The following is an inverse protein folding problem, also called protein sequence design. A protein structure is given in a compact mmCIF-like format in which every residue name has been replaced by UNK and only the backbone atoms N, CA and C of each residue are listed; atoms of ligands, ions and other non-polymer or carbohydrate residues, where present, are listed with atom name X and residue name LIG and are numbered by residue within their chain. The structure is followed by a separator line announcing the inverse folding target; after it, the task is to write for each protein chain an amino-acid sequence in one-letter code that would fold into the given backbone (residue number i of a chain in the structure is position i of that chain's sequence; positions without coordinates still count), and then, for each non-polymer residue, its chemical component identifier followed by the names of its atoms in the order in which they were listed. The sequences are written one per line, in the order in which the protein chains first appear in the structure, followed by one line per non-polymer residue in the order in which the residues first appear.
data_IF_669590901493
#
_entry.id   IF_669590901493
#
_cell.length_a   1.000
_cell.length_b   1.000
_cell.length_c   1.000
_cell.angle_alpha   90.00
_cell.angle_beta   90.00
_cell.angle_gamma   90.00
#
_symmetry.space_group_name_H-M   'P 1'
#
loop_
_entity.id
_entity.type
_entity.pdbx_description
1 polymer ?
#
# COMPACT_ATOMS: atom_id res chain seq x y z
N UNK A 1 10.87 18.41 2.59
CA UNK A 1 11.06 16.88 2.82
C UNK A 1 12.14 16.50 1.63
N UNK A 2 12.67 15.86 1.51
CA UNK A 2 13.44 15.41 0.67
C UNK A 2 12.78 14.28 -0.40
N UNK A 3 12.85 14.67 -1.57
CA UNK A 3 11.13 13.86 -2.46
C UNK A 3 12.44 12.91 -3.40
N UNK A 4 11.69 11.55 -2.40
CA UNK A 4 12.41 10.20 -2.92
C UNK A 4 11.52 9.73 -4.81
N UNK A 5 12.54 9.31 -5.14
CA UNK A 5 12.13 9.05 -6.31
C UNK A 5 12.70 7.74 -6.48
N UNK A 6 11.97 6.52 -6.95
CA UNK A 6 12.76 5.42 -7.41
C UNK A 6 12.71 5.31 -8.67
N UNK A 7 13.96 4.93 -9.42
CA UNK A 7 13.73 4.71 -10.94
C UNK A 7 13.94 3.09 -11.02
N UNK A 8 12.48 2.79 -11.42
CA UNK A 8 12.81 0.91 -11.50
C UNK A 8 13.49 0.71 -13.35
N UNK A 9 14.47 -0.04 -13.58
CA UNK A 9 15.33 -0.55 -14.37
C UNK A 9 14.82 -2.49 -14.43
N UNK A 10 14.31 -2.57 -15.53
CA UNK A 10 14.30 -4.15 -15.55
C UNK A 10 14.89 -4.64 -17.50
N UNK A 11 14.95 -5.62 -17.18
CA UNK A 11 15.23 -6.05 -18.66
C UNK A 11 13.65 -6.35 -19.09
N UNK A 12 13.39 -5.97 -20.67
CA UNK A 12 11.74 -6.35 -20.51
C UNK A 12 10.91 -4.91 -20.04
N UNK A 13 11.38 -4.27 -19.18
CA UNK A 13 10.38 -3.41 -18.88
C UNK A 13 11.09 -1.85 -19.24
N UNK A 14 10.26 -0.63 -19.90
CA UNK A 14 10.84 1.01 -19.96
C UNK A 14 11.20 0.75 -18.31
N UNK A 15 11.91 1.89 -18.21
CA UNK A 15 12.53 2.67 -17.61
C UNK A 15 10.85 3.75 -16.48
N UNK A 16 10.88 3.03 -15.46
CA UNK A 16 9.53 3.89 -14.46
C UNK A 16 9.92 4.25 -13.46
N UNK A 17 9.85 5.42 -13.66
CA UNK A 17 9.50 6.55 -11.83
C UNK A 17 8.52 6.30 -10.96
N UNK A 18 8.89 5.93 -9.73
CA UNK A 18 7.89 5.99 -8.48
C UNK A 18 8.55 6.62 -7.87
N UNK A 19 7.20 8.02 -7.44
CA UNK A 19 7.23 8.55 -6.39
C UNK A 19 7.21 7.88 -5.32
N UNK A 20 7.95 7.97 -4.08
CA UNK A 20 8.04 6.78 -2.79
C UNK A 20 8.51 8.06 -1.59
N UNK A 21 6.77 8.03 -0.99
CA UNK A 21 6.88 8.37 0.84
C UNK A 21 6.84 7.47 1.80
N UNK A 22 6.77 7.77 2.91
CA UNK A 22 6.41 6.78 4.16
C UNK A 22 5.23 6.21 3.51
N UNK A 23 4.27 6.74 3.05
CA UNK A 23 2.90 6.46 2.92
C UNK A 23 2.75 6.50 1.58
N UNK A 24 3.13 5.50 0.40
CA UNK A 24 2.96 5.10 -1.23
C UNK A 24 1.42 5.08 -1.80
N UNK A 25 1.12 5.47 -2.31
CA UNK A 25 -0.37 4.75 -3.70
C UNK A 25 -0.09 4.69 -4.53
N UNK A 26 0.26 3.59 -5.58
CA UNK A 26 -0.25 3.38 -6.80
C UNK A 26 -1.57 3.41 -7.28
N UNK A 27 -2.12 3.88 -8.11
CA UNK A 27 -3.76 3.74 -8.59
C UNK A 27 -3.46 2.71 -9.49
N UNK A 28 -4.64 1.48 -9.71
CA UNK A 28 -4.54 0.91 -10.50
C UNK A 28 -5.42 0.86 -11.24
N UNK A 29 -5.04 1.33 -12.76
CA UNK A 29 -6.01 1.61 -13.51
C UNK A 29 -6.20 0.05 -14.43
N UNK A 30 -7.15 0.04 -15.20
CA UNK A 30 -7.82 -0.99 -16.16
C UNK A 30 -6.90 -1.82 -16.91
N UNK A 31 -5.45 -1.23 -17.51
CA UNK A 31 -4.77 -1.37 -18.63
C UNK A 31 -3.52 -1.84 -18.08
N UNK A 32 -3.19 -1.69 -16.82
CA UNK A 32 -1.86 -1.41 -16.78
C UNK A 32 -0.97 -2.48 -15.86
N UNK A 33 0.43 -2.57 -15.53
CA UNK A 33 1.37 -3.31 -15.21
C UNK A 33 1.65 -3.16 -13.45
N UNK A 34 0.91 -2.43 -13.08
CA UNK A 34 1.53 -1.90 -11.58
C UNK A 34 1.53 -3.13 -10.62
N UNK A 35 0.89 -4.47 -10.88
CA UNK A 35 1.04 -5.77 -9.97
C UNK A 35 2.47 -6.21 -10.74
N UNK A 36 2.98 -6.03 -12.03
CA UNK A 36 4.15 -6.28 -12.00
C UNK A 36 5.71 -5.85 -11.76
N UNK A 37 5.12 -4.64 -11.45
CA UNK A 37 5.93 -3.52 -11.17
C UNK A 37 6.35 -3.58 -9.54
N UNK A 38 5.08 -3.90 -8.65
CA UNK A 38 5.43 -3.97 -7.36
C UNK A 38 6.00 -5.88 -6.83
N UNK A 39 5.57 -6.80 -7.75
CA UNK A 39 6.03 -7.91 -8.30
C UNK A 39 7.74 -8.03 -8.16
N UNK A 40 7.95 -7.02 -8.78
CA UNK A 40 9.51 -6.62 -9.73
C UNK A 40 10.49 -5.88 -7.92
N UNK A 41 9.62 -5.25 -7.56
CA UNK A 41 10.70 -4.54 -6.33
C UNK A 41 10.09 -5.53 -4.86
N UNK A 42 9.09 -6.13 -4.91
CA UNK A 42 8.89 -7.09 -3.68
C UNK A 42 10.40 -8.13 -4.11
N UNK A 43 10.75 -8.81 -5.36
CA UNK A 43 11.72 -9.39 -5.68
C UNK A 43 13.00 -9.09 -5.32
N UNK A 44 13.05 -7.99 -5.87
CA UNK A 44 14.56 -6.88 -5.70
C UNK A 44 14.85 -7.31 -4.50
N UNK A 45 14.42 -6.76 -3.32
CA UNK A 45 14.07 -6.72 -2.31
C UNK A 45 14.38 -8.34 -1.50
N UNK A 46 13.98 -9.30 -1.72
CA UNK A 46 14.11 -10.59 -1.39
C UNK A 46 15.53 -11.21 -1.17
N UNK A 47 15.93 -11.93 0.16
CA UNK A 47 17.31 -12.42 0.19
C UNK A 47 18.24 -13.02 -1.10
N UNK A 48 16.52 -14.25 -1.48
CA UNK A 48 17.01 -15.35 -2.96
C UNK A 48 15.79 -15.07 -4.32
N UNK A 49 16.42 -14.20 -4.46
CA UNK A 49 15.77 -13.70 -5.62
C UNK A 49 16.64 -13.76 -6.79
N UNK A 50 16.36 -14.56 -7.76
CA UNK A 50 17.24 -14.24 -9.38
C UNK A 50 17.09 -13.50 -9.62
N UNK A 51 16.10 -12.38 -10.08
CA UNK A 51 15.82 -11.30 -10.53
C UNK A 51 16.97 -10.49 -10.41
N UNK A 52 17.73 -10.33 -9.12
CA UNK A 52 18.89 -9.47 -8.61
C UNK A 52 19.78 -9.25 -9.60
N UNK A 53 20.03 -9.76 -10.67
CA UNK A 53 21.13 -9.33 -12.21
C UNK A 53 20.39 -8.98 -12.94
N UNK A 54 18.82 -8.13 -12.84
CA UNK A 54 18.41 -7.76 -14.19
C UNK A 54 17.72 -6.99 -13.78
N UNK A 55 16.68 -6.23 -12.55
CA UNK A 55 16.71 -5.21 -12.18
C UNK A 55 17.75 -4.37 -11.31
N UNK A 56 17.55 -3.23 -10.92
CA UNK A 56 17.57 -1.99 -10.66
C UNK A 56 17.10 -1.16 -10.22
N UNK A 57 16.96 -0.65 -8.87
CA UNK A 57 16.82 0.36 -8.15
C UNK A 57 17.29 1.29 -7.94
N UNK A 58 17.28 2.62 -8.94
CA UNK A 58 18.07 3.72 -8.69
C UNK A 58 17.03 4.93 -7.74
N UNK A 59 18.26 5.61 -6.91
CA UNK A 59 17.04 6.65 -5.95
C UNK A 59 17.53 7.89 -7.03
N UNK A 60 16.66 8.58 -7.43
CA UNK A 60 16.52 9.32 -9.03
C UNK A 60 17.23 10.63 -8.35
N UNK A 61 17.22 10.95 -6.91
CA UNK A 61 18.03 12.58 -6.53
C UNK A 61 19.16 12.40 -5.95
N UNK A 62 19.51 10.95 -6.08
CA UNK A 62 21.18 10.89 -5.40
C UNK A 62 22.14 10.61 -6.73
N UNK A 63 21.13 10.19 -7.43
CA UNK A 63 21.53 8.98 -8.54
C UNK A 63 22.64 7.73 -8.24
N UNK A 64 22.25 7.25 -6.55
CA UNK A 64 22.81 6.14 -6.24
C UNK A 64 21.71 4.82 -6.39
N UNK A 65 22.59 3.87 -6.74
CA UNK A 65 21.65 2.57 -6.69
C UNK A 65 21.22 1.97 -5.19
N UNK A 66 19.51 1.79 -4.97
CA UNK A 66 19.78 1.57 -3.78
C UNK A 66 19.77 0.11 -3.69
N UNK A 67 20.65 -0.83 -2.45
CA UNK A 67 21.47 -1.74 -2.32
C UNK A 67 19.67 -2.82 -2.37
N UNK A 68 19.60 -3.93 -2.66
CA UNK A 68 18.73 -4.77 -2.48
C UNK A 68 18.80 -5.24 -0.80
N UNK A 69 19.03 -5.15 0.10
CA UNK A 69 19.53 -5.49 1.41
C UNK A 69 18.85 -4.05 2.25
N UNK A 70 18.91 -3.34 1.43
CA UNK A 70 18.28 -1.99 2.21
C UNK A 70 16.67 -2.20 2.90
N UNK A 71 15.96 -3.35 2.14
CA UNK A 71 14.82 -3.32 2.55
C UNK A 71 14.56 -5.04 2.48
N UNK A 72 14.26 -5.51 3.73
CA UNK A 72 13.15 -6.29 3.70
C UNK A 72 11.53 -6.52 3.20
N UNK A 73 11.41 -6.92 2.10
CA UNK A 73 10.13 -6.52 1.48
C UNK A 73 8.80 -7.40 1.77
N UNK A 74 8.22 -7.01 1.82
CA UNK A 74 6.55 -8.15 2.03
C UNK A 74 5.47 -7.87 1.37
N UNK A 75 4.93 -8.69 0.87
CA UNK A 75 3.92 -8.31 -0.08
C UNK A 75 2.50 -9.27 0.67
N UNK A 76 1.40 -8.21 1.10
CA UNK A 76 0.16 -8.82 1.76
C UNK A 76 -0.96 -8.27 1.41
N UNK A 77 -2.46 -8.76 1.28
CA UNK A 77 -3.53 -8.49 1.20
C UNK A 77 -4.52 -9.01 2.33
N UNK A 78 -5.68 -8.82 2.12
CA UNK A 78 -6.23 -9.54 2.66
C UNK A 78 -6.61 -10.25 3.54
N UNK A 79 -6.72 -11.53 2.62
CA UNK A 79 -6.41 -13.21 2.68
C UNK A 79 -5.17 -13.31 3.83
N UNK A 80 -4.19 -12.64 3.14
CA UNK A 80 -2.41 -13.06 4.27
C UNK A 80 -3.07 -13.11 5.47
N UNK A 81 -3.71 -11.57 5.60
CA UNK A 81 -3.82 -11.52 7.20
C UNK A 81 -4.87 -12.22 7.94
N UNK A 82 -6.14 -12.68 7.18
CA UNK A 82 -6.82 -13.26 7.47
C UNK A 82 -6.22 -15.23 8.03
N UNK A 83 -5.52 -15.44 7.26
CA UNK A 83 -4.87 -16.40 7.82
C UNK A 83 -3.92 -16.73 8.67
N UNK A 84 -3.51 -15.55 9.05
CA UNK A 84 -3.08 -15.50 10.84
C UNK A 84 -3.73 -15.92 11.85
N UNK A 85 -4.83 -15.46 11.57
CA UNK A 85 -5.98 -16.15 12.47
C UNK A 85 -5.93 -17.61 13.03
N UNK A 86 -6.11 -17.72 12.02
CA UNK A 86 -5.64 -19.39 11.76
C UNK A 86 -4.75 -20.23 12.92
N UNK A 87 -3.38 -19.53 13.53
CA UNK A 87 -2.15 -19.44 13.97
C UNK A 87 -1.50 -20.55 13.69
N UNK A 88 -1.81 -21.25 12.21
CA UNK A 88 -0.99 -22.34 11.54
C UNK A 88 0.73 -22.42 11.78
N UNK A 89 1.36 -23.40 11.84
CA UNK A 89 2.55 -23.34 12.26
C UNK A 89 3.46 -22.15 11.50
N UNK A 90 3.08 -21.92 10.23
CA UNK A 90 3.89 -21.38 9.55
C UNK A 90 3.97 -19.69 9.44
N UNK A 91 2.18 -19.40 10.33
CA UNK A 91 2.13 -18.01 10.54
C UNK A 91 3.47 -17.31 11.53
N UNK A 92 3.19 -15.78 10.89
CA UNK A 92 3.97 -14.84 11.74
C UNK A 92 3.58 -15.11 13.11
N UNK A 93 2.27 -14.82 13.19
CA UNK A 93 1.54 -14.80 14.72
C UNK A 93 2.08 -15.98 15.31
N UNK A 94 1.99 -16.93 14.61
CA UNK A 94 2.63 -18.14 15.61
C UNK A 94 3.94 -18.23 15.92
N UNK A 95 4.67 -17.83 14.74
CA UNK A 95 6.29 -17.91 15.44
C UNK A 95 6.66 -16.30 16.44
N UNK A 96 5.91 -15.56 16.51
CA UNK A 96 6.09 -14.54 17.75
C UNK A 96 5.40 -15.26 18.89
N UNK A 97 4.52 -15.99 18.96
CA UNK A 97 3.88 -16.45 20.15
C UNK A 97 5.04 -17.64 20.82
N UNK A 98 5.65 -18.54 19.96
CA UNK A 98 6.42 -19.31 19.91
C UNK A 98 8.01 -18.60 20.71
N UNK A 99 8.31 -17.67 19.82
CA UNK A 99 9.88 -17.06 20.29
C UNK A 99 9.65 -16.34 21.56
N UNK A 100 8.20 -15.43 21.97
CA UNK A 100 8.05 -15.24 23.47
C UNK A 100 8.14 -16.12 24.12
N UNK A 101 7.36 -17.59 24.34
CA UNK A 101 7.46 -18.29 25.06
C UNK A 101 8.71 -19.24 25.02
N UNK A 102 9.52 -19.01 24.63
CA UNK A 102 11.61 -19.49 24.49
C UNK A 102 12.12 -18.34 24.78
N UNK A 103 11.85 -17.26 25.01
CA UNK A 103 12.27 -16.15 25.99
C UNK A 103 11.89 -15.77 27.16
N UNK A 104 11.23 -16.54 27.72
CA UNK A 104 10.27 -16.79 28.89
C UNK A 104 10.84 -18.17 30.08
N UNK A 105 11.63 -18.19 30.61
CA UNK A 105 12.93 -19.24 31.23
C UNK A 105 11.52 -19.77 32.33
N UNK A 106 10.85 -18.73 32.74
CA UNK A 106 9.77 -19.12 33.82
C UNK A 106 9.00 -20.83 33.23
N UNK A 107 8.62 -20.45 31.96
CA UNK A 107 7.77 -21.35 31.05
C UNK A 107 8.20 -22.86 30.85
N UNK A 108 9.79 -22.86 31.01
CA UNK A 108 10.18 -23.90 30.79
C UNK A 108 10.23 -25.17 32.16
N UNK A 109 9.82 -24.35 32.98
CA UNK A 109 9.70 -25.14 34.17
C UNK A 109 8.35 -25.72 34.59
N UNK A 110 7.20 -24.87 34.04
CA UNK A 110 6.39 -24.87 33.51
C UNK A 110 5.80 -26.43 32.68
N UNK A 111 6.35 -26.41 31.40
CA UNK A 111 6.42 -27.79 30.45
C UNK A 111 7.27 -28.73 30.99
N UNK A 112 8.38 -28.69 32.18
CA UNK A 112 8.51 -29.84 32.58
C UNK A 112 7.44 -30.79 33.25
N UNK A 113 6.80 -29.54 34.29
CA UNK A 113 6.01 -30.17 35.33
C UNK A 113 4.50 -30.98 34.87
N UNK A 114 4.41 -30.31 33.46
CA UNK A 114 3.35 -31.10 32.13
C UNK A 114 3.71 -32.29 31.53
N UNK A 115 4.98 -32.54 31.71
CA UNK A 115 5.20 -33.55 31.30
C UNK A 115 5.67 -34.64 32.26
N UNK A 116 5.97 -34.47 32.92
CA UNK A 116 5.40 -35.16 34.42
C UNK A 116 4.53 -35.69 34.85
N UNK A 117 3.61 -34.99 34.63
CA UNK A 117 2.20 -35.22 34.78
C UNK A 117 1.59 -36.13 34.03
N UNK A 118 2.03 -35.84 32.44
CA UNK A 118 1.43 -36.38 31.63
C UNK A 118 2.29 -38.02 31.56
N UNK A 119 3.02 -38.54 31.82
CA UNK A 119 3.86 -39.25 32.89
C UNK A 119 2.76 -40.04 33.28
N UNK A 120 2.79 -39.56 34.66
CA UNK A 120 2.23 -40.33 35.94
C UNK A 120 0.96 -40.72 35.26
N UNK A 121 -0.33 -39.72 34.04
CA UNK A 121 -1.57 -39.62 33.65
C UNK A 121 -1.09 -41.68 33.02
N UNK A 122 -0.22 -41.71 32.42
CA UNK A 122 -0.06 -42.83 31.35
C UNK A 122 0.31 -43.87 32.22
N UNK A 123 0.81 -43.88 33.09
CA UNK A 123 1.10 -45.04 34.37
C UNK A 123 0.03 -45.30 34.66
N UNK A 124 -1.19 -44.92 35.02
CA UNK A 124 -2.70 -45.35 35.41
C UNK A 124 -3.65 -45.87 34.43
N UNK A 125 -3.14 -45.92 33.04
CA UNK A 125 -3.75 -45.96 32.08
C UNK A 125 -2.78 -47.52 31.37
N UNK A 126 -1.80 -47.63 31.35
CA UNK A 126 -0.43 -48.14 30.63
C UNK A 126 -0.63 -50.19 31.38
N UNK A 127 -1.75 -50.16 31.18
CA UNK A 127 -2.16 -52.27 31.69
C UNK A 127 -1.51 -52.91 30.72
N UNK A 128 0.01 -53.04 30.38
CA UNK A 128 0.70 -53.66 29.14
C UNK A 128 0.19 -52.92 28.13
N UNK A 129 0.24 -51.73 27.52
CA UNK A 129 0.04 -51.40 26.33
C UNK A 129 1.49 -50.64 26.22
N UNK A 130 2.42 -51.13 25.23
CA UNK A 130 2.81 -50.00 24.78
C UNK A 130 3.20 -48.88 24.24
N UNK A 131 2.28 -47.93 25.26
CA UNK A 131 2.61 -46.44 25.01
C UNK A 131 3.39 -45.44 25.80
N UNK A 132 3.38 -44.42 25.44
CA UNK A 132 4.91 -43.47 25.99
C UNK A 132 4.16 -41.88 25.54
N UNK A 133 3.67 -40.84 26.54
CA UNK A 133 3.32 -39.76 25.82
C UNK A 133 4.10 -38.71 25.20
N UNK A 134 3.47 -38.37 24.24
CA UNK A 134 4.46 -37.30 23.31
C UNK A 134 5.05 -35.96 24.35
N UNK A 135 6.38 -35.60 24.24
CA UNK A 135 6.52 -34.78 24.62
C UNK A 135 5.34 -33.15 24.29
N UNK A 136 4.80 -32.74 25.61
CA UNK A 136 4.44 -31.61 25.09
C UNK A 136 5.54 -30.30 25.61
N UNK A 137 5.97 -29.68 23.92
CA UNK A 137 6.78 -28.64 24.19
C UNK A 137 5.97 -27.33 23.72
N UNK A 138 6.81 -26.41 23.62
CA UNK A 138 6.55 -25.03 23.00
C UNK A 138 5.28 -24.95 21.48
N UNK A 139 5.68 -26.17 20.49
CA UNK A 139 5.08 -26.02 19.40
C UNK A 139 3.71 -26.94 19.79
N UNK A 140 3.27 -27.87 20.91
CA UNK A 140 2.86 -28.87 21.35
C UNK A 140 1.49 -27.15 21.99
N UNK A 141 1.98 -27.19 22.53
CA UNK A 141 1.61 -25.77 23.61
C UNK A 141 0.85 -24.55 22.40
N UNK A 142 1.31 -24.18 21.50
CA UNK A 142 0.82 -23.57 20.59
C UNK A 142 -0.64 -23.86 19.51
N UNK A 143 -0.77 -25.35 19.61
CA UNK A 143 -1.59 -25.47 18.96
C UNK A 143 -2.75 -25.44 19.58
N UNK A 144 -3.22 -25.86 20.76
CA UNK A 144 -3.56 -25.25 21.96
C UNK A 144 -4.44 -23.99 22.30
N UNK A 145 -3.75 -23.14 21.61
CA UNK A 145 -4.41 -21.85 21.53
C UNK A 145 -4.97 -21.27 20.47
N UNK A 146 -6.01 -20.48 20.85
CA UNK A 146 -6.48 -19.84 19.86
C UNK A 146 -7.21 -18.04 20.09
N UNK A 147 -6.84 -17.21 18.85
CA UNK A 147 -7.35 -15.94 19.14
C UNK A 147 -8.43 -15.77 20.13
N UNK A 148 -8.32 -15.18 21.15
CA UNK A 148 -9.55 -14.66 21.83
C UNK A 148 -10.03 -13.20 21.45
N UNK A 149 -11.17 -13.19 21.18
CA UNK A 149 -11.58 -12.23 20.69
C UNK A 149 -12.54 -11.24 21.89
N UNK A 150 -12.42 -9.98 21.93
CA UNK A 150 -12.46 -9.36 22.80
C UNK A 150 -14.50 -8.90 22.78
N UNK A 151 -15.25 -9.04 23.95
CA UNK A 151 -16.67 -9.48 23.91
C UNK A 151 -16.93 -7.85 23.48
N UNK A 152 -16.73 -6.93 23.46
CA UNK A 152 -16.93 -5.95 22.87
C UNK A 152 -16.93 -5.62 21.79
N UNK A 153 -16.19 -6.33 20.84
CA UNK A 153 -15.47 -5.87 19.48
C UNK A 153 -16.62 -7.06 18.15
N UNK A 154 -16.94 -6.86 17.67
CA UNK A 154 -17.40 -7.59 16.69
C UNK A 154 -16.87 -8.15 15.47
N UNK A 155 -15.91 -9.33 16.05
CA UNK A 155 -14.78 -9.77 15.32
C UNK A 155 -15.15 -10.70 13.92
N UNK A 156 -16.37 -10.24 13.57
CA UNK A 156 -16.75 -11.00 12.77
C UNK A 156 -17.02 -10.20 11.54
N UNK A 157 -16.48 -8.53 11.87
CA UNK A 157 -16.52 -7.45 10.39
C UNK A 157 -14.85 -7.62 10.59
N UNK A 158 -14.91 -7.89 8.99
CA UNK A 158 -13.30 -7.47 8.30
C UNK A 158 -12.17 -6.52 8.91
N UNK A 159 -12.70 -5.70 9.09
CA UNK A 159 -12.10 -4.13 9.35
C UNK A 159 -11.45 -4.55 10.99
N UNK A 160 -12.35 -4.61 11.91
CA UNK A 160 -11.81 -5.07 13.50
C UNK A 160 -10.13 -6.27 13.28
N UNK A 161 -10.76 -6.92 12.75
CA UNK A 161 -9.71 -8.25 12.82
C UNK A 161 -8.63 -7.46 11.98
N UNK A 162 -8.45 -6.98 10.74
CA UNK A 162 -7.21 -5.95 10.04
C UNK A 162 -6.44 -5.13 11.30
N UNK A 163 -7.46 -4.27 11.85
CA UNK A 163 -6.76 -3.28 12.56
C UNK A 163 -6.36 -4.02 14.06
N UNK A 164 -6.70 -4.74 14.35
CA UNK A 164 -5.56 -5.86 15.34
C UNK A 164 -5.18 -6.85 15.17
N UNK A 165 -5.02 -7.06 13.66
CA UNK A 165 -3.47 -8.16 13.93
C UNK A 165 -2.79 -7.57 12.48
N UNK A 166 -3.00 -6.18 11.75
CA UNK A 166 -1.76 -5.79 10.90
C UNK A 166 -1.12 -5.32 12.01
N UNK A 167 -0.59 -4.40 12.81
CA UNK A 167 0.33 -3.84 13.25
C UNK A 167 0.87 -5.08 14.05
N UNK A 168 0.54 -5.90 14.85
CA UNK A 168 1.10 -7.63 15.14
C UNK A 168 1.76 -7.95 14.29
N UNK A 169 1.69 -8.31 12.82
CA UNK A 169 2.00 -8.92 12.33
C UNK A 169 3.20 -8.25 11.42
N UNK A 170 3.43 -6.85 11.18
CA UNK A 170 4.33 -6.09 11.11
C UNK A 170 5.08 -5.94 12.09
N UNK A 171 5.06 -5.55 13.11
CA UNK A 171 6.05 -5.74 14.09
C UNK A 171 6.72 -7.21 14.11
N UNK A 172 6.31 -7.61 13.89
CA UNK A 172 6.73 -9.44 13.91
C UNK A 172 8.07 -9.40 12.64
N UNK A 173 7.45 -9.10 11.69
CA UNK A 173 7.75 -9.12 10.13
C UNK A 173 9.07 -8.27 10.35
N UNK A 174 9.36 -6.87 11.38
CA UNK A 174 10.40 -6.33 11.42
C UNK A 174 11.50 -7.10 12.26
N UNK A 175 10.79 -7.69 13.38
CA UNK A 175 11.79 -8.71 13.61
C UNK A 175 12.33 -9.87 13.50
N UNK A 176 11.76 -10.07 12.26
CA UNK A 176 12.48 -11.20 12.04
C UNK A 176 13.42 -10.78 10.47
N UNK A 177 13.25 -9.25 10.59
CA UNK A 177 14.03 -8.69 9.12
C UNK A 177 15.39 -8.34 9.47
N UNK A 178 16.32 -8.66 8.74
CA UNK A 178 17.46 -8.25 9.59
C UNK A 178 18.20 -6.68 8.86
N UNK A 179 16.88 -6.71 8.33
CA UNK A 179 16.83 -4.68 7.44
C UNK A 179 15.61 -4.03 7.38
N UNK A 180 15.51 -2.85 7.17
CA UNK A 180 14.22 -2.28 7.24
C UNK A 180 13.23 -2.97 6.71
N UNK A 181 12.22 -3.10 7.28
CA UNK A 181 10.95 -3.43 7.08
C UNK A 181 9.84 -2.71 5.41
N UNK A 182 9.70 -3.00 4.45
CA UNK A 182 8.90 -2.37 3.37
C UNK A 182 7.59 -2.94 3.04
N UNK A 183 6.20 -2.27 3.45
CA UNK A 183 4.94 -3.28 3.31
C UNK A 183 4.74 -3.09 2.09
N UNK A 184 4.27 -4.09 0.80
CA UNK A 184 3.62 -3.55 -0.10
C UNK A 184 1.63 -4.00 0.43
N UNK A 185 1.20 -3.44 0.32
CA UNK A 185 -0.44 -3.74 0.68
C UNK A 185 -0.92 -3.48 -0.58
N UNK A 186 -1.61 -4.38 -1.00
CA UNK A 186 -2.92 -5.01 -2.59
C UNK A 186 -3.89 -4.79 -2.07
N UNK A 187 -4.81 -4.10 -3.14
CA UNK A 187 -6.39 -3.94 -2.88
C UNK A 187 -6.77 -4.03 -1.60
N UNK A 188 -6.67 -2.77 -0.38
CA UNK A 188 -6.79 -2.47 0.92
C UNK A 188 -8.60 -2.41 0.68
N UNK A 189 -9.15 -1.60 -0.32
CA UNK A 189 -10.03 -1.58 -0.19
C UNK A 189 -11.07 -2.88 -0.47
N UNK A 190 -10.85 -4.24 -0.61
CA UNK A 190 -11.34 -5.27 -0.81
C UNK A 190 -12.47 -5.63 0.38
N UNK A 191 -13.74 -5.90 0.00
CA UNK A 191 -14.97 -6.25 1.09
C UNK A 191 -15.20 -4.86 2.28
N UNK A 192 -14.83 -3.99 1.97
CA UNK A 192 -14.36 -2.53 2.95
C UNK A 192 -15.42 -1.77 2.78
N UNK A 193 -16.54 -1.38 3.41
CA UNK A 193 -17.66 0.04 3.21
C UNK A 193 -16.77 1.07 3.13
N UNK A 194 -17.29 2.47 2.42
CA UNK A 194 -16.07 3.61 2.12
C UNK A 194 -16.00 4.32 3.82
N UNK A 195 -16.55 3.75 4.47
CA UNK A 195 -16.22 4.25 5.94
C UNK A 195 -15.04 3.80 6.47
N UNK A 196 -14.87 1.82 6.38
CA UNK A 196 -14.20 1.06 6.85
C UNK A 196 -13.13 1.56 6.22
N UNK A 197 -12.91 1.79 4.81
CA UNK A 197 -11.50 2.47 3.97
C UNK A 197 -11.59 3.35 5.16
N UNK A 198 -11.78 4.76 5.06
CA UNK A 198 -10.93 5.39 5.76
C UNK A 198 -10.42 5.23 7.03
N UNK A 199 -11.58 3.73 7.65
CA UNK A 199 -10.78 3.56 9.18
C UNK A 199 -9.45 2.81 8.93
N UNK A 200 -9.34 2.07 8.12
CA UNK A 200 -8.04 1.05 7.60
C UNK A 200 -7.07 1.53 6.67
N UNK A 201 -7.57 2.75 5.96
CA UNK A 201 -6.51 3.64 5.80
C UNK A 201 -4.93 4.75 6.76
N UNK A 202 -6.13 4.78 7.92
CA UNK A 202 -5.67 5.37 9.51
C UNK A 202 -4.58 4.18 9.89
N UNK A 203 -4.81 3.11 10.02
CA UNK A 203 -3.95 1.52 10.25
C UNK A 203 -3.04 1.76 9.51
N UNK A 204 -2.67 1.78 8.23
CA UNK A 204 -1.87 1.37 7.22
C UNK A 204 -0.97 2.96 7.87
N UNK A 205 -1.51 4.27 8.21
CA UNK A 205 -0.70 5.41 7.69
C UNK A 205 0.10 5.50 9.35
N UNK A 206 -0.58 4.47 10.51
CA UNK A 206 0.26 4.67 11.66
C UNK A 206 1.21 3.60 12.09
N UNK A 207 1.36 2.78 10.57
CA UNK A 207 2.72 1.46 10.51
C UNK A 207 4.06 2.26 10.70
N UNK A 208 4.86 1.91 11.43
CA UNK A 208 5.94 2.37 11.64
C UNK A 208 6.96 2.41 11.00
N UNK A 209 6.38 1.69 9.20
CA UNK A 209 7.30 1.11 8.48
C UNK A 209 6.87 1.63 7.14
N UNK A 210 7.58 2.19 6.11
CA UNK A 210 7.33 2.67 4.73
C UNK A 210 5.91 1.99 4.25
N UNK A 211 5.29 2.19 3.80
CA UNK A 211 4.28 1.35 3.43
C UNK A 211 3.53 1.77 1.45
N UNK A 212 3.85 0.45 0.85
CA UNK A 212 3.18 0.99 -0.56
C UNK A 212 1.69 0.52 -0.93
N UNK A 213 1.03 1.51 -1.28
CA UNK A 213 -0.52 0.99 -1.96
C UNK A 213 -0.37 0.30 -3.24
N UNK A 214 -1.02 -0.72 -3.20
CA UNK A 214 -2.33 -0.79 -4.55
C UNK A 214 -3.48 -1.05 -4.66
N UNK A 215 -4.07 0.14 -4.95
CA UNK A 215 -5.25 0.58 -5.04
C UNK A 215 -6.35 1.13 -6.00
N UNK A 216 -7.36 0.75 -6.38
CA UNK A 216 -8.55 1.27 -7.13
C UNK A 216 -9.42 2.32 -6.27
N UNK A 217 -9.13 2.41 -5.00
CA UNK A 217 -9.96 3.60 -4.12
C UNK A 217 -9.71 4.35 -3.88
N UNK A 218 -10.23 5.74 -4.40
CA UNK A 218 -9.86 6.95 -3.58
C UNK A 218 -9.19 7.23 -2.66
N UNK A 219 -10.16 6.33 -1.32
CA UNK A 219 -9.88 6.44 -0.13
C UNK A 219 -8.07 6.18 0.13
N UNK A 220 -7.57 4.99 -0.32
CA UNK A 220 -6.32 4.64 -0.06
C UNK A 220 -5.20 5.79 -0.64
N UNK A 221 -5.44 6.64 -1.56
CA UNK A 221 -4.69 7.60 -2.24
C UNK A 221 -3.43 8.19 -1.37
N UNK A 222 -2.46 8.40 -1.66
CA UNK A 222 -1.64 9.19 -0.56
C UNK A 222 -2.23 10.83 -0.53
N UNK A 223 -2.28 11.37 1.11
CA UNK A 223 -1.97 12.68 0.56
C UNK A 223 -1.21 13.87 0.48
N UNK A 224 0.17 12.97 0.18
CA UNK A 224 0.89 14.00 -0.85
C UNK A 224 0.98 13.40 -2.23
N UNK A 225 0.85 14.56 -3.30
CA UNK A 225 0.85 14.34 -4.63
C UNK A 225 2.02 13.81 -4.63
N UNK A 226 3.64 14.28 -4.08
CA UNK A 226 4.29 13.26 -4.23
C UNK A 226 4.49 11.55 -3.29
N UNK A 227 3.66 11.28 -2.66
CA UNK A 227 3.42 10.01 -2.71
C UNK A 227 2.30 9.40 -3.44
N UNK A 228 1.85 9.70 -4.29
CA UNK A 228 0.66 9.25 -5.46
C UNK A 228 1.60 9.01 -6.79
N UNK A 229 1.65 7.35 -7.02
CA UNK A 229 1.82 7.01 -8.31
C UNK A 229 0.46 7.17 -9.37
N UNK A 230 0.54 7.82 -10.61
CA UNK A 230 -0.42 7.49 -11.23
C UNK A 230 0.71 7.49 -12.76
N UNK A 231 0.41 5.73 -13.25
CA UNK A 231 1.14 5.03 -14.29
C UNK A 231 0.36 4.77 -15.19
N UNK A 232 0.44 5.40 -16.33
CA UNK A 232 0.02 5.48 -17.95
C UNK A 232 0.75 5.18 -18.44
N UNK A 233 0.58 4.18 -19.78
CA UNK A 233 1.70 3.63 -20.82
C UNK A 233 3.32 3.87 -20.70
N UNK A 234 3.37 3.05 -19.16
CA UNK A 234 4.72 2.74 -18.75
C UNK A 234 5.50 4.57 -18.01
N UNK A 235 4.73 5.00 -18.22
CA UNK A 235 5.08 6.85 -17.68
C UNK A 235 4.18 7.22 -16.50
N UNK A 236 5.08 7.41 -15.57
CA UNK A 236 4.92 8.56 -14.32
C UNK A 236 3.89 9.71 -14.39
N UNK A 237 2.95 9.63 -14.32
CA UNK A 237 2.03 11.09 -14.72
C UNK A 237 2.60 12.45 -13.95
N UNK A 238 2.41 12.34 -12.85
CA UNK A 238 2.89 13.10 -11.18
C UNK A 238 4.36 13.03 -11.14
N UNK A 239 5.05 13.81 -11.89
CA UNK A 239 6.38 14.27 -11.55
C UNK A 239 6.56 16.02 -11.77
N UNK A 240 7.78 16.23 -11.08
CA UNK A 240 8.00 17.95 -10.88
C UNK A 240 8.48 18.52 -12.05
N UNK A 241 9.02 17.66 -13.37
CA UNK A 241 9.03 18.22 -14.50
C UNK A 241 8.09 18.79 -15.18
N UNK A 242 6.81 17.73 -15.46
CA UNK A 242 5.78 18.36 -15.46
C UNK A 242 4.68 19.40 -15.17
N UNK A 243 5.28 19.28 -13.85
CA UNK A 243 4.56 20.43 -12.78
C UNK A 243 5.58 21.62 -13.08
N UNK A 244 6.58 21.33 -12.80
CA UNK A 244 7.27 22.94 -13.53
C UNK A 244 6.76 23.42 -14.53
N UNK A 245 6.96 22.91 -15.55
CA UNK A 245 5.92 23.30 -16.90
C UNK A 245 4.77 23.58 -16.92
N UNK A 246 3.83 22.70 -16.16
CA UNK A 246 2.29 23.60 -15.73
C UNK A 246 2.75 24.74 -15.13
N UNK A 247 3.52 25.33 -14.19
CA UNK A 247 3.93 26.71 -13.76
C UNK A 247 4.30 27.51 -14.90
N UNK A 248 5.17 27.40 -15.82
CA UNK A 248 5.26 28.19 -16.89
C UNK A 248 4.80 28.21 -17.92
N UNK A 249 3.54 27.60 -18.24
CA UNK A 249 2.89 27.64 -18.73
C UNK A 249 1.19 28.34 -18.59
N UNK A 250 1.45 28.54 -17.38
CA UNK A 250 -0.12 28.84 -16.70
C UNK A 250 -0.39 30.31 -17.37
N UNK A 251 -1.75 30.05 -17.54
CA UNK A 251 -2.50 31.41 -18.14
C UNK A 251 -2.59 32.51 -17.65
N UNK A 252 -2.41 32.78 -15.77
CA UNK A 252 -1.83 33.45 -15.05
C UNK A 252 -0.84 33.59 -13.69
N UNK A 253 -0.66 34.15 -12.83
CA UNK A 253 0.36 33.86 -12.30
C UNK A 253 -0.18 33.17 -10.79
N UNK A 254 -0.11 31.90 -11.21
CA UNK A 254 -0.07 30.60 -9.90
C UNK A 254 0.92 30.17 -9.59
N UNK A 255 1.21 29.99 -8.50
CA UNK A 255 2.02 29.48 -7.92
C UNK A 255 2.56 27.59 -7.90
N UNK A 256 3.53 27.36 -7.12
CA UNK A 256 4.07 25.99 -7.73
C UNK A 256 2.76 25.07 -6.51
N UNK A 257 2.72 25.96 -5.09
CA UNK A 257 2.12 25.22 -4.41
C UNK A 257 0.66 25.08 -4.81
N UNK A 258 -0.37 26.16 -5.30
CA UNK A 258 -1.86 26.59 -5.60
C UNK A 258 -2.18 25.42 -6.92
N UNK A 259 -0.77 24.93 -7.77
CA UNK A 259 -0.97 23.87 -8.95
C UNK A 259 -1.09 23.01 -8.32
N UNK A 260 -0.49 22.26 -7.53
CA UNK A 260 -0.24 21.14 -6.68
C UNK A 260 -1.15 20.57 -5.82
N UNK A 261 -1.87 21.94 -5.46
CA UNK A 261 -3.19 21.38 -4.13
C UNK A 261 -4.49 21.59 -5.32
N UNK A 262 -4.77 22.13 -6.50
CA UNK A 262 -5.20 22.14 -7.35
C UNK A 262 -5.78 20.30 -8.25
N UNK A 263 -4.48 20.11 -8.59
CA UNK A 263 -4.06 18.77 -8.65
C UNK A 263 -4.37 17.54 -7.75
N UNK A 264 -4.14 17.97 -6.75
CA UNK A 264 -4.50 16.76 -5.46
C UNK A 264 -6.07 16.78 -5.77
N UNK A 265 -6.74 17.80 -5.35
CA UNK A 265 -7.80 18.24 -5.40
C UNK A 265 -8.98 17.23 -6.90
N UNK A 266 -8.12 17.69 -8.08
CA UNK A 266 -8.82 17.14 -9.06
C UNK A 266 -8.28 15.52 -8.95
N UNK A 267 -7.76 15.03 -8.72
CA UNK A 267 -7.37 13.31 -8.95
C UNK A 267 -8.24 12.36 -7.26
N UNK A 268 -8.15 13.09 -6.42
CA UNK A 268 -9.25 12.33 -5.52
C UNK A 268 -10.98 12.54 -5.83
N UNK A 269 -11.10 13.80 -6.24
CA UNK A 269 -12.15 13.68 -6.63
C UNK A 269 -12.61 13.44 -7.61
N UNK A 270 -11.94 13.25 -8.89
CA UNK A 270 -12.18 12.45 -9.96
C UNK A 270 -11.57 11.39 -10.62
N UNK A 271 -10.61 10.53 -9.95
CA UNK A 271 -9.74 9.70 -10.30
C UNK A 271 -10.74 8.41 -11.10
N UNK A 272 -11.80 8.16 -10.46
CA UNK A 272 -12.66 7.30 -10.63
C UNK A 272 -13.28 7.65 -12.45
N UNK A 273 -13.59 9.07 -12.64
CA UNK A 273 -14.10 9.34 -13.99
C UNK A 273 -13.05 8.96 -15.28
N UNK A 274 -11.95 9.60 -14.38
CA UNK A 274 -10.79 9.12 -15.45
C UNK A 274 -10.72 8.59 -16.33
N UNK A 275 -10.94 7.21 -16.04
CA UNK A 275 -10.87 5.72 -16.87
C UNK A 275 -11.85 5.65 -17.68
N UNK A 276 -12.91 6.71 -17.53
CA UNK A 276 -14.35 7.00 -18.72
C UNK A 276 -14.15 8.00 -19.64
N UNK A 277 -14.55 8.24 -20.39
CA UNK A 277 -14.48 9.42 -21.52
C UNK A 277 -15.34 10.33 -20.85
N UNK A 278 -15.01 11.29 -19.89
CA UNK A 278 -16.17 12.26 -18.93
C UNK A 278 -16.42 13.47 -19.77
N UNK A 279 -17.36 13.97 -19.40
CA UNK A 279 -17.71 15.16 -20.11
C UNK A 279 -17.60 16.11 -18.75
N UNK A 280 -16.40 17.62 -19.04
CA UNK A 280 -16.10 18.36 -18.18
C UNK A 280 -17.16 19.38 -18.34
N UNK A 281 -17.61 19.84 -17.32
CA UNK A 281 -18.18 21.39 -17.39
C UNK A 281 -17.98 22.16 -16.08
N UNK A 282 -18.32 23.47 -16.34
CA UNK A 282 -18.26 24.62 -15.20
C UNK A 282 -19.46 25.23 -15.27
N UNK A 283 -20.48 25.07 -15.62
CA UNK A 283 -22.04 25.73 -15.59
C UNK A 283 -23.12 24.43 -15.27
N UNK A 284 -22.97 23.50 -15.76
CA UNK A 284 -23.99 22.72 -15.59
C UNK A 284 -23.32 21.10 -14.76
N UNK A 285 -24.31 20.16 -14.16
CA UNK A 285 -24.25 19.16 -14.19
C UNK A 285 -23.27 17.84 -14.55
N UNK A 286 -22.12 17.53 -14.71
CA UNK A 286 -21.22 16.64 -15.20
C UNK A 286 -20.63 15.59 -14.79
N UNK A 287 -19.65 14.65 -15.38
CA UNK A 287 -19.06 14.06 -14.50
C UNK A 287 -17.63 14.64 -13.84
N UNK A 288 -16.94 15.21 -14.40
CA UNK A 288 -16.01 16.47 -13.92
C UNK A 288 -16.79 17.88 -14.03
N UNK A 289 -16.69 18.10 -12.90
CA UNK A 289 -17.05 19.69 -12.64
C UNK A 289 -15.73 21.02 -11.79
N UNK A 290 -15.28 21.69 -12.88
CA UNK A 290 -14.40 22.20 -12.55
C UNK A 290 -15.07 24.34 -12.95
N UNK A 291 -15.02 24.75 -11.87
CA UNK A 291 -15.49 26.25 -11.34
C UNK A 291 -14.29 26.93 -11.53
N UNK A 292 -13.66 27.10 -10.80
CA UNK A 292 -12.54 27.95 -10.38
C UNK A 292 -11.40 28.06 -11.98
N UNK A 293 -10.89 29.10 -12.23
CA UNK A 293 -10.12 29.05 -13.39
C UNK A 293 -8.58 28.15 -13.61
N UNK A 294 -8.15 28.39 -11.82
CA UNK A 294 -6.93 27.24 -11.88
C UNK A 294 -7.04 25.44 -11.96
N UNK A 295 -8.23 25.17 -11.52
CA UNK A 295 -9.08 23.79 -11.65
C UNK A 295 -9.00 22.93 -12.94
N UNK A 296 -9.64 24.38 -13.47
CA UNK A 296 -9.95 24.27 -14.82
C UNK A 296 -8.39 23.80 -15.43
N UNK A 297 -7.83 25.21 -15.51
CA UNK A 297 -6.41 25.17 -16.27
C UNK A 297 -5.68 23.37 -16.42
N UNK A 298 -5.45 23.35 -14.53
CA UNK A 298 -4.84 22.26 -14.36
C UNK A 298 -5.28 21.08 -15.15
N UNK A 299 -6.61 20.44 -13.78
CA UNK A 299 -8.11 19.55 -14.73
C UNK A 299 -7.56 19.10 -16.29
N UNK A 300 -7.68 20.33 -16.94
CA UNK A 300 -7.48 19.98 -18.94
C UNK A 300 -6.34 19.87 -19.51
N UNK A 301 -5.20 20.48 -18.77
CA UNK A 301 -3.79 20.27 -18.73
C UNK A 301 -3.52 18.86 -18.57
N UNK A 302 -4.16 18.48 -17.34
CA UNK A 302 -3.63 16.81 -17.05
C UNK A 302 -4.35 15.90 -17.60
N UNK A 303 -5.49 16.31 -17.60
CA UNK A 303 -6.43 15.12 -18.91
C UNK A 303 -5.31 15.02 -20.25
N UNK A 304 -4.56 16.40 -20.82
CA UNK A 304 -4.08 15.95 -22.13
C UNK A 304 -3.11 15.26 -21.83
N UNK A 305 -2.27 15.68 -20.73
CA UNK A 305 -0.96 15.22 -20.61
C UNK A 305 -0.99 14.08 -20.62
N UNK A 306 -2.39 13.28 -19.56
CA UNK A 306 -2.17 11.77 -19.48
C UNK A 306 -2.75 11.31 -21.02
N UNK A 307 -3.03 11.97 -21.51
CA UNK A 307 -3.91 11.32 -22.98
C UNK A 307 -4.74 10.73 -22.79
N UNK A 308 -5.93 11.25 -21.97
CA UNK A 308 -7.36 10.75 -21.43
C UNK A 308 -8.61 11.55 -22.81
N UNK A 309 -8.89 10.23 -23.02
CA UNK A 309 -10.45 11.27 -23.81
C UNK A 309 -11.16 11.78 -23.22
N UNK A 310 -11.55 12.84 -23.04
CA UNK A 310 -12.85 14.06 -22.80
C UNK A 310 -13.62 14.56 -23.70
N UNK A 311 -14.91 15.21 -23.23
CA UNK A 311 -15.77 15.98 -24.28
C UNK A 311 -15.67 17.33 -23.20
N UNK A 312 -16.27 18.57 -23.61
CA UNK A 312 -15.99 19.86 -22.91
C UNK A 312 -17.33 20.15 -22.86
N UNK A 313 -18.17 20.67 -22.14
CA UNK A 313 -19.08 21.61 -22.53
C UNK A 313 -19.02 22.65 -21.59
N UNK A 314 -17.85 23.91 -21.64
CA UNK A 314 -17.90 25.19 -21.18
C UNK A 314 -18.52 26.46 -21.18
N UNK A 315 -18.76 26.89 -20.47
CA UNK A 315 -19.15 28.37 -20.72
C UNK A 315 -17.93 29.29 -20.58
N UNK A 316 -17.38 29.40 -21.51
CA UNK A 316 -16.03 30.64 -21.77
C UNK A 316 -16.31 31.84 -20.92
N UNK A 317 -17.48 32.28 -20.90
CA UNK A 317 -18.15 33.98 -20.97
C UNK A 317 -17.63 33.89 -19.18
N UNK A 318 -17.55 32.84 -18.25
CA UNK A 318 -17.66 33.00 -16.76
C UNK A 318 -16.18 33.01 -16.08
N UNK A 319 -15.65 32.73 -17.33
CA UNK A 319 -13.78 32.81 -17.07
C UNK A 319 -12.93 33.81 -17.32
N UNK A 320 -11.98 34.01 -16.38
CA UNK A 320 -10.98 35.01 -16.87
C UNK A 320 -10.58 35.09 -18.57
N UNK A 321 -10.47 36.12 -18.95
CA UNK A 321 -10.13 36.15 -20.60
C UNK A 321 -8.85 35.46 -20.55
N UNK A 322 -7.98 36.08 -19.98
CA UNK A 322 -6.55 34.56 -20.16
C UNK A 322 -6.84 33.22 -20.31
N UNK A 323 -7.26 32.91 -19.14
CA UNK A 323 -7.73 31.41 -19.41
C UNK A 323 -8.36 31.15 -20.33
N UNK A 324 -9.35 31.71 -20.30
CA UNK A 324 -10.37 31.27 -21.69
C UNK A 324 -9.86 31.22 -23.05
N UNK A 325 -9.22 31.61 -23.57
CA UNK A 325 -8.31 32.18 -24.35
C UNK A 325 -7.18 30.67 -24.33
N UNK A 326 -6.68 31.18 -23.81
CA UNK A 326 -5.51 29.68 -23.52
C UNK A 326 -6.47 28.25 -23.56
N UNK A 327 -7.33 28.16 -22.85
CA UNK A 327 -7.82 26.57 -22.60
C UNK A 327 -8.31 26.20 -24.25
N UNK A 328 -9.09 27.46 -25.12
CA UNK A 328 -9.30 27.45 -26.70
C UNK A 328 -8.44 27.22 -27.18
N UNK A 329 -7.19 27.71 -26.76
CA UNK A 329 -5.86 27.30 -27.89
C UNK A 329 -5.69 25.39 -27.65
N UNK A 330 -5.69 25.26 -26.07
CA UNK A 330 -5.06 24.14 -25.81
C UNK A 330 -6.24 22.87 -26.21
N UNK A 331 -7.38 23.07 -26.49
CA UNK A 331 -8.47 22.34 -26.83
C UNK A 331 -7.94 21.79 -28.16
#
# INVERSE_FOLDING_TARGET
MEKIVWELKSEGLHSIELNIENYTSIYNEFDTREEDILQTIYGYFQKRASNKAYVTIIDKADGEVIPSQRYQCWLVNHEFIEKEFELAQTSLLNKKIVRQLKENYEIESYLHTMNVLLEDLVQFVDHGLPIKPKPFDYKAFSKHLQFKFDDHVDYYRLINRLERMLPLIVEEMEQISNHRTLLIYTYPEANLSPKEQIQFRKCLESLNIPVITLTGSAHFLSRNLMGMNYIRRDRQLINMRWLNQLVWDAPMNYEMDEIMVSLKRFIHLYQDKLEMTPLISNHRLADIMLFDPIDIYVGFSFMRYAEQAFTTDMDWGVLPEPVSRYMQHLL
#
